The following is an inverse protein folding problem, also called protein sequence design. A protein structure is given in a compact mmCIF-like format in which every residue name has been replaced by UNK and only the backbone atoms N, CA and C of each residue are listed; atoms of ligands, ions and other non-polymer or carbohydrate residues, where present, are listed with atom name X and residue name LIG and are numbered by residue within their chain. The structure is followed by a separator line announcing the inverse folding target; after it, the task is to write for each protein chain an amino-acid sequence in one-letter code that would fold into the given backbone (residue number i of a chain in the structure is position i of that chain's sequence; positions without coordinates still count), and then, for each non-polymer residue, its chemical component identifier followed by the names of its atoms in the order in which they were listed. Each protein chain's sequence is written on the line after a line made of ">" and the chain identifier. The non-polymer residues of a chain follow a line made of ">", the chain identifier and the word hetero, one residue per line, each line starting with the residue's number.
data_IF_610343572134
#
_entry.id   IF_610343572134
#
_cell.length_a   1.000
_cell.length_b   1.000
_cell.length_c   1.000
_cell.angle_alpha   90.00
_cell.angle_beta   90.00
_cell.angle_gamma   90.00
#
_symmetry.space_group_name_H-M   'P 1'
#
loop_
_entity.id
_entity.type
_entity.pdbx_description
1 polymer ?
#
# COMPACT_ATOMS: atom_id res chain seq x y z
N UNK A 1 -27.37 1.82 -15.61
CA UNK A 1 -26.72 0.21 -15.25
C UNK A 1 -27.96 -0.39 -16.24
N UNK A 2 -28.40 -0.78 -17.46
CA UNK A 2 -28.59 -1.76 -18.34
C UNK A 2 -28.52 -3.27 -17.58
N UNK A 3 -29.81 -4.27 -17.58
CA UNK A 3 -29.41 -5.14 -17.97
C UNK A 3 -28.17 -6.09 -18.43
N UNK A 4 -27.97 -5.53 -19.93
CA UNK A 4 -26.80 -6.44 -20.75
C UNK A 4 -25.14 -5.91 -19.91
N UNK A 5 -25.25 -4.64 -19.77
CA UNK A 5 -24.38 -4.22 -19.01
C UNK A 5 -23.84 -5.18 -17.63
N UNK A 6 -25.06 -5.18 -16.89
CA UNK A 6 -25.15 -6.54 -15.75
C UNK A 6 -24.24 -7.83 -16.67
N UNK A 7 -25.02 -8.19 -17.12
CA UNK A 7 -25.10 -9.69 -17.72
C UNK A 7 -23.38 -9.78 -18.56
N UNK A 8 -22.92 -8.69 -19.21
CA UNK A 8 -21.59 -8.37 -19.63
C UNK A 8 -20.57 -8.60 -18.07
N UNK A 9 -20.81 -8.20 -17.24
CA UNK A 9 -19.69 -8.23 -15.83
C UNK A 9 -19.99 -9.68 -15.49
N UNK A 10 -21.89 -10.06 -15.50
CA UNK A 10 -20.87 -11.46 -15.10
C UNK A 10 -20.82 -12.51 -15.61
N UNK A 11 -20.40 -12.22 -17.08
CA UNK A 11 -20.02 -13.26 -18.17
C UNK A 11 -18.74 -12.93 -18.09
N UNK A 12 -17.68 -12.03 -17.66
CA UNK A 12 -16.39 -11.70 -17.24
C UNK A 12 -16.03 -12.19 -15.72
N UNK A 13 -17.23 -12.80 -14.91
CA UNK A 13 -16.81 -12.82 -14.04
C UNK A 13 -16.95 -14.54 -13.85
N UNK A 14 -17.42 -15.32 -14.66
CA UNK A 14 -17.54 -16.91 -15.31
C UNK A 14 -16.36 -16.91 -15.72
N UNK A 15 -15.52 -16.13 -16.42
CA UNK A 15 -14.55 -16.73 -17.45
C UNK A 15 -14.75 -16.58 -18.36
N UNK A 16 -15.77 -16.10 -19.30
CA UNK A 16 -16.11 -16.16 -20.41
C UNK A 16 -15.40 -15.68 -21.66
N UNK A 17 -15.71 -16.27 -22.47
CA UNK A 17 -14.81 -14.65 -23.70
C UNK A 17 -16.07 -14.19 -24.27
N UNK A 18 -15.46 -12.69 -24.45
CA UNK A 18 -16.43 -11.58 -25.16
C UNK A 18 -16.87 -12.18 -26.20
N UNK A 19 -16.61 -13.30 -26.59
CA UNK A 19 -17.54 -13.78 -28.33
C UNK A 19 -18.39 -14.79 -27.53
N UNK A 20 -18.64 -14.52 -26.28
CA UNK A 20 -19.55 -15.41 -26.25
C UNK A 20 -21.30 -14.30 -25.96
N UNK A 21 -20.73 -13.33 -26.33
CA UNK A 21 -21.84 -12.08 -26.13
C UNK A 21 -23.02 -12.72 -27.05
N UNK A 22 -24.06 -12.79 -26.71
CA UNK A 22 -25.63 -13.30 -27.00
C UNK A 22 -26.27 -12.28 -28.52
N UNK A 23 -25.93 -10.90 -28.18
CA UNK A 23 -26.45 -9.91 -28.92
C UNK A 23 -25.90 -9.33 -29.66
N UNK A 24 -26.49 -8.83 -31.05
CA UNK A 24 -26.05 -8.97 -32.52
C UNK A 24 -25.38 -7.62 -32.20
N UNK A 25 -24.00 -7.63 -33.09
CA UNK A 25 -22.47 -6.93 -32.70
C UNK A 25 -23.43 -5.43 -33.29
N UNK A 26 -24.27 -5.13 -33.57
CA UNK A 26 -24.45 -3.95 -34.31
C UNK A 26 -25.69 -3.73 -33.69
N UNK A 27 -26.47 -4.05 -32.24
CA UNK A 27 -27.34 -3.02 -31.40
C UNK A 27 -26.79 -2.62 -30.13
N UNK A 28 -27.75 -1.74 -30.04
CA UNK A 28 -26.91 -0.95 -28.58
C UNK A 28 -26.69 -2.36 -27.00
N UNK A 29 -27.79 -3.27 -27.51
CA UNK A 29 -27.88 -4.34 -26.31
C UNK A 29 -26.29 -4.71 -26.66
N UNK A 30 -25.75 -4.90 -27.61
CA UNK A 30 -24.12 -5.43 -27.37
C UNK A 30 -22.64 -4.54 -26.89
N UNK A 31 -22.93 -3.25 -27.68
CA UNK A 31 -22.23 -2.04 -26.81
C UNK A 31 -22.59 -2.11 -25.19
N UNK A 32 -23.40 -1.74 -24.70
CA UNK A 32 -24.06 -2.20 -23.32
C UNK A 32 -23.51 -3.42 -22.33
N UNK A 33 -23.88 -4.61 -23.44
CA UNK A 33 -22.88 -5.87 -22.37
C UNK A 33 -21.57 -5.90 -22.44
N UNK A 34 -20.83 -5.38 -23.85
CA UNK A 34 -19.13 -4.86 -23.91
C UNK A 34 -18.73 -3.95 -22.81
N UNK A 35 -19.34 -2.90 -22.62
CA UNK A 35 -18.97 -2.03 -21.50
C UNK A 35 -19.09 -2.46 -20.36
N UNK A 36 -20.06 -4.00 -19.80
CA UNK A 36 -20.21 -3.95 -18.70
C UNK A 36 -18.54 -5.08 -18.59
N UNK A 37 -18.74 -6.03 -19.49
CA UNK A 37 -17.76 -6.29 -19.64
C UNK A 37 -16.20 -6.36 -19.46
N UNK A 38 -15.85 -5.20 -20.34
CA UNK A 38 -14.96 -4.65 -20.43
C UNK A 38 -14.33 -3.61 -19.07
N UNK A 39 -15.69 -3.02 -18.28
CA UNK A 39 -15.46 -2.40 -16.98
C UNK A 39 -15.01 -3.78 -15.86
N UNK A 40 -15.55 -4.85 -15.99
CA UNK A 40 -15.62 -6.14 -15.30
C UNK A 40 -13.91 -6.48 -15.06
N UNK A 41 -13.26 -6.28 -16.43
CA UNK A 41 -11.97 -6.58 -16.65
C UNK A 41 -10.77 -5.83 -15.79
N UNK A 42 -11.12 -4.51 -16.25
CA UNK A 42 -10.50 -3.70 -15.92
C UNK A 42 -10.61 -3.48 -14.37
N UNK A 43 -11.65 -3.56 -13.83
CA UNK A 43 -11.86 -3.58 -12.56
C UNK A 43 -11.09 -4.92 -11.59
N UNK A 44 -11.21 -6.30 -12.17
CA UNK A 44 -10.47 -7.00 -11.84
C UNK A 44 -9.00 -6.94 -12.28
N UNK A 45 -8.54 -6.67 -13.06
CA UNK A 45 -7.12 -5.86 -13.32
C UNK A 45 -6.78 -4.78 -12.01
N UNK A 46 -7.35 -4.38 -11.96
CA UNK A 46 -7.24 -3.10 -10.86
C UNK A 46 -6.97 -3.22 -9.68
N UNK A 47 -8.01 -4.41 -9.30
CA UNK A 47 -7.91 -5.13 -7.67
C UNK A 47 -6.80 -6.47 -7.83
N UNK A 48 -6.64 -6.99 -9.05
CA UNK A 48 -4.88 -7.50 -8.89
C UNK A 48 -4.04 -6.61 -8.49
N UNK A 49 -4.05 -5.72 -9.34
CA UNK A 49 -2.57 -4.90 -9.08
C UNK A 49 -2.82 -4.30 -7.98
N UNK A 50 -3.88 -3.77 -6.79
CA UNK A 50 -4.05 -3.36 -6.09
C UNK A 50 -3.60 -4.43 -4.49
N UNK A 51 -4.12 -5.95 -5.28
CA UNK A 51 -3.98 -6.74 -4.27
C UNK A 51 -2.43 -6.97 -4.19
N UNK A 52 -1.42 -6.55 -5.35
CA UNK A 52 0.07 -6.85 -5.78
C UNK A 52 0.91 -5.90 -4.82
N UNK A 53 0.18 -4.42 -4.89
CA UNK A 53 1.02 -3.65 -4.19
C UNK A 53 0.47 -3.87 -2.37
N UNK A 54 -0.45 -4.26 -2.21
CA UNK A 54 -1.18 -4.42 -0.64
C UNK A 54 -0.14 -5.68 -0.41
N UNK A 55 0.04 -6.77 -1.05
CA UNK A 55 0.59 -7.57 -0.85
C UNK A 55 2.52 -7.55 -0.92
N UNK A 56 2.64 -6.53 -1.47
CA UNK A 56 4.23 -6.15 -1.64
C UNK A 56 4.37 -5.10 -0.24
N UNK A 57 3.43 -4.74 -0.06
CA UNK A 57 3.41 -3.62 1.16
C UNK A 57 3.35 -4.89 2.42
N UNK A 58 4.18 -5.02 3.26
CA UNK A 58 4.00 -5.93 4.16
C UNK A 58 3.50 -4.89 5.67
N UNK A 59 2.89 -4.85 5.63
CA UNK A 59 2.04 -3.85 7.01
C UNK A 59 3.20 -3.42 7.56
N UNK A 60 3.68 -2.09 7.91
CA UNK A 60 4.55 -1.42 8.38
C UNK A 60 4.12 -0.88 9.60
N UNK A 61 4.39 -1.08 10.73
CA UNK A 61 3.66 -0.02 12.02
C UNK A 61 4.63 0.56 12.10
N UNK A 62 4.21 2.18 12.24
CA UNK A 62 4.97 2.86 12.66
C UNK A 62 4.87 3.36 13.73
N UNK A 63 5.47 3.04 15.12
CA UNK A 63 6.13 3.31 16.64
C UNK A 63 6.90 4.12 16.51
N UNK A 64 5.83 5.14 17.27
CA UNK A 64 7.01 6.58 17.84
C UNK A 64 7.76 6.17 19.35
N UNK A 65 9.36 5.56 18.83
CA UNK A 65 10.06 5.18 20.04
C UNK A 65 10.46 6.02 21.02
N UNK A 66 10.98 7.46 20.63
CA UNK A 66 11.44 8.88 21.53
C UNK A 66 11.01 9.76 21.07
N UNK A 67 11.08 10.61 21.70
CA UNK A 67 10.89 12.09 21.52
C UNK A 67 12.21 13.35 22.22
N UNK A 68 12.92 13.55 21.42
CA UNK A 68 13.80 13.96 22.26
C UNK A 68 13.24 15.76 22.44
N UNK A 69 14.23 16.17 23.99
CA UNK A 69 13.83 17.35 23.97
C UNK A 69 13.70 18.72 23.32
N UNK A 70 14.34 18.53 22.48
CA UNK A 70 14.19 19.36 21.26
C UNK A 70 13.31 19.02 20.28
N UNK A 71 12.65 18.29 20.17
CA UNK A 71 10.74 17.85 19.86
C UNK A 71 10.99 17.60 18.18
N UNK A 72 12.42 16.49 18.54
CA UNK A 72 12.92 15.69 17.19
C UNK A 72 11.82 14.21 17.74
N UNK A 73 11.07 13.81 16.59
CA UNK A 73 10.22 12.33 16.89
C UNK A 73 11.22 11.24 16.21
N UNK A 74 11.14 10.24 16.93
CA UNK A 74 12.27 9.27 16.60
C UNK A 74 11.50 7.95 16.78
N UNK A 75 10.91 7.56 15.35
CA UNK A 75 10.16 6.34 14.98
C UNK A 75 10.83 5.07 14.50
N UNK A 76 10.11 4.42 14.58
CA UNK A 76 10.51 2.73 13.94
C UNK A 76 9.51 2.15 12.95
N UNK A 77 9.82 1.79 12.04
CA UNK A 77 8.79 0.82 10.87
C UNK A 77 9.30 -0.78 11.66
N UNK A 78 7.94 -1.48 11.92
CA UNK A 78 7.73 -2.85 12.81
C UNK A 78 7.17 -3.52 11.29
N UNK A 79 7.98 -4.71 10.80
CA UNK A 79 7.31 -5.36 9.69
C UNK A 79 5.78 -6.43 10.75
N UNK A 80 5.10 -6.94 9.88
CA UNK A 80 4.26 -8.30 10.46
C UNK A 80 4.80 -9.21 11.25
N UNK A 81 5.90 -9.14 11.13
CA UNK A 81 6.62 -10.41 11.78
C UNK A 81 7.53 -9.85 12.96
N UNK A 82 6.94 -8.06 13.31
CA UNK A 82 7.42 -7.96 14.55
C UNK A 82 8.54 -6.98 14.53
N UNK A 83 9.67 -7.19 13.54
CA UNK A 83 10.92 -7.11 13.33
C UNK A 83 10.93 -5.63 12.62
N UNK A 84 11.88 -5.12 13.10
CA UNK A 84 11.84 -3.52 12.82
C UNK A 84 13.11 -3.16 11.86
N UNK A 85 12.39 -2.31 10.37
CA UNK A 85 13.05 -2.53 9.39
C UNK A 85 13.68 -1.09 9.20
N UNK A 86 13.09 -0.42 9.54
CA UNK A 86 13.67 0.94 9.30
C UNK A 86 13.40 2.07 10.67
N UNK A 87 14.57 3.04 10.67
CA UNK A 87 13.98 4.20 11.53
C UNK A 87 13.61 5.15 10.65
N UNK A 88 12.87 6.21 11.32
CA UNK A 88 12.29 7.74 10.77
C UNK A 88 12.62 8.92 11.79
N UNK A 89 13.38 9.61 11.70
CA UNK A 89 13.39 10.82 12.06
C UNK A 89 12.96 12.08 11.54
N UNK A 90 11.74 12.37 12.55
CA UNK A 90 11.54 13.80 12.07
C UNK A 90 12.08 15.10 12.72
N UNK A 91 12.12 15.50 12.42
CA UNK A 91 13.08 16.66 13.24
C UNK A 91 11.70 17.81 13.36
N UNK A 92 11.84 18.45 14.44
CA UNK A 92 10.32 19.60 14.92
C UNK A 92 10.70 20.50 13.53
N UNK A 93 9.76 21.25 14.21
CA UNK A 93 8.71 22.08 12.90
C UNK A 93 9.72 23.52 12.67
N UNK A 94 11.20 23.88 13.79
CA UNK A 94 11.69 24.85 13.45
C UNK A 94 13.11 24.43 12.89
N UNK A 95 13.30 23.22 12.82
CA UNK A 95 14.34 22.96 12.12
C UNK A 95 13.76 22.57 10.53
N UNK A 96 12.37 22.61 10.53
CA UNK A 96 11.91 22.38 9.10
C UNK A 96 10.96 21.31 8.70
N UNK A 97 10.98 20.54 9.98
CA UNK A 97 9.49 19.50 10.05
C UNK A 97 10.17 18.02 9.27
N UNK A 98 11.83 18.08 8.61
CA UNK A 98 11.83 17.11 7.35
C UNK A 98 11.48 15.73 8.45
N UNK A 99 10.68 14.80 7.52
CA UNK A 99 11.32 13.53 7.82
C UNK A 99 12.24 12.42 6.59
N UNK A 100 13.23 12.11 7.51
CA UNK A 100 14.16 10.77 6.89
C UNK A 100 13.82 9.59 7.35
N UNK A 101 13.78 9.15 6.13
CA UNK A 101 14.10 7.77 6.81
C UNK A 101 15.31 6.81 6.42
N UNK A 102 16.01 5.95 7.37
CA UNK A 102 16.87 5.69 6.86
C UNK A 102 16.67 4.16 7.85
N UNK A 103 17.74 3.37 7.55
CA UNK A 103 17.75 1.65 7.76
C UNK A 103 18.13 1.30 9.00
N UNK A 104 18.30 0.95 9.87
CA UNK A 104 18.54 0.03 11.26
C UNK A 104 20.08 0.34 11.24
N UNK A 105 20.81 -0.18 10.35
CA UNK A 105 22.20 -0.28 9.89
C UNK A 105 22.53 0.94 9.64
N UNK A 106 21.96 1.90 8.92
CA UNK A 106 22.55 3.77 8.74
C UNK A 106 22.51 4.08 10.34
N UNK A 107 21.44 4.04 10.64
CA UNK A 107 20.91 4.68 12.04
C UNK A 107 22.21 4.10 13.23
N UNK A 108 22.87 2.82 13.20
CA UNK A 108 23.57 3.06 13.60
C UNK A 108 25.37 3.29 13.31
N UNK A 109 25.27 3.10 12.13
CA UNK A 109 26.67 3.99 11.24
C UNK A 109 26.90 4.85 12.05
N UNK A 110 25.53 6.23 11.87
CA UNK A 110 25.85 7.51 11.90
C UNK A 110 25.78 7.87 12.93
N UNK A 111 25.96 6.71 13.97
CA UNK A 111 26.93 6.80 15.40
C UNK A 111 26.82 8.02 16.31
N UNK A 112 24.93 7.93 16.81
CA UNK A 112 24.29 8.87 17.60
C UNK A 112 24.78 8.38 18.95
N UNK A 113 25.52 8.26 20.02
CA UNK A 113 25.60 7.51 21.05
C UNK A 113 24.52 8.78 21.96
N UNK A 114 23.10 8.62 21.82
CA UNK A 114 22.51 9.56 22.55
C UNK A 114 21.40 8.36 23.07
N UNK A 115 20.29 9.00 23.94
CA UNK A 115 19.19 8.21 24.76
C UNK A 115 18.57 7.80 23.28
N UNK A 116 18.25 8.33 21.78
CA UNK A 116 18.06 7.63 20.48
C UNK A 116 18.09 6.33 20.47
N UNK A 117 19.38 6.54 20.49
CA UNK A 117 20.14 4.73 20.57
C UNK A 117 19.41 4.09 21.07
N UNK A 118 19.57 4.37 22.29
CA UNK A 118 19.02 3.70 23.42
C UNK A 118 17.54 2.99 23.16
N UNK A 119 17.12 3.96 22.99
CA UNK A 119 15.41 4.14 22.90
C UNK A 119 15.10 3.19 21.23
N UNK A 120 15.84 3.47 20.51
CA UNK A 120 15.49 2.14 19.07
C UNK A 120 16.06 1.04 19.45
N UNK A 121 17.11 0.74 19.82
CA UNK A 121 17.99 -0.20 19.99
C UNK A 121 16.56 -1.40 21.07
N UNK A 122 16.08 -0.55 22.33
CA UNK A 122 15.32 -1.24 23.19
C UNK A 122 14.17 -1.32 22.23
N UNK A 123 13.59 -1.43 20.94
CA UNK A 123 12.09 -1.66 20.53
C UNK A 123 12.72 -2.09 19.43
N UNK A 124 14.01 -2.71 19.38
CA UNK A 124 14.29 -3.91 18.30
C UNK A 124 14.56 -5.13 19.59
N UNK A 125 15.18 -5.32 20.79
CA UNK A 125 15.19 -6.08 21.21
C UNK A 125 13.78 -6.33 22.29
N UNK A 126 12.92 -6.10 22.07
CA UNK A 126 11.47 -5.74 22.87
C UNK A 126 10.34 -6.42 21.56
#
# INVERSE_FOLDING_TARGET
>A
MTPQHREGQAAHDEGKDRRGNPYDVNSNEWMDWMDGFDQAATEAELKRNSKIVDTAAESVETLTVYRSSNGDDWMVERSQSGAITAVLHRANLSSGGTQTRMTVEEFFERGSSGPEMAAVRSAIEG
#
